data_IF_245207788650
#
_entry.id   IF_245207788650
#
_cell.length_a   1.000
_cell.length_b   1.000
_cell.length_c   1.000
_cell.angle_alpha   90.00
_cell.angle_beta   90.00
_cell.angle_gamma   90.00
#
_symmetry.space_group_name_H-M   'P 1'
#
loop_
_entity.id
_entity.type
_entity.pdbx_description
1 polymer ?
#
# COMPACT_ATOMS: atom_id res chain seq x y z
N UNK A 1 20.82 30.86 15.16
CA UNK A 1 20.80 29.38 14.62
C UNK A 1 19.39 29.15 13.92
N UNK A 2 18.14 29.36 14.39
CA UNK A 2 16.85 29.22 14.14
C UNK A 2 16.61 30.19 13.31
N UNK A 3 17.00 31.54 12.96
CA UNK A 3 16.07 32.18 12.00
C UNK A 3 16.29 32.50 10.77
N UNK A 4 16.83 31.75 10.10
CA UNK A 4 17.48 31.30 8.92
C UNK A 4 16.97 30.25 7.69
N UNK A 5 16.26 29.24 8.54
CA UNK A 5 16.13 28.39 8.28
C UNK A 5 17.37 27.47 7.28
N UNK A 6 18.37 27.59 7.69
CA UNK A 6 19.44 27.30 6.77
C UNK A 6 19.74 25.93 7.77
N UNK A 7 19.96 24.81 6.95
CA UNK A 7 20.32 23.58 7.50
C UNK A 7 21.61 23.45 8.19
N UNK A 8 21.84 22.74 9.39
CA UNK A 8 22.45 22.54 10.25
C UNK A 8 22.98 21.42 10.34
N UNK A 9 22.43 20.31 10.16
CA UNK A 9 22.70 19.06 9.99
C UNK A 9 21.37 17.84 9.03
N UNK A 10 21.81 16.80 8.73
CA UNK A 10 20.90 16.05 8.20
C UNK A 10 21.85 14.41 8.34
N UNK A 11 21.06 13.96 8.89
CA UNK A 11 21.38 12.40 8.71
C UNK A 11 21.76 11.62 6.98
N UNK A 12 22.40 10.05 7.52
CA UNK A 12 22.30 9.38 6.38
C UNK A 12 20.64 8.89 6.42
N UNK A 13 20.70 8.61 4.65
CA UNK A 13 19.49 8.11 4.49
C UNK A 13 19.08 7.16 5.47
N UNK A 14 17.53 7.15 6.08
CA UNK A 14 17.01 6.21 6.89
C UNK A 14 16.19 4.89 6.37
N UNK A 15 15.97 5.19 4.90
CA UNK A 15 15.51 4.08 4.50
C UNK A 15 13.60 4.54 4.27
N UNK A 16 13.20 5.27 5.06
CA UNK A 16 11.49 5.61 5.60
C UNK A 16 11.47 6.79 5.06
N UNK A 17 10.29 7.46 5.12
CA UNK A 17 9.76 8.53 5.22
C UNK A 17 9.54 8.85 6.62
N UNK A 18 9.75 10.08 6.85
CA UNK A 18 9.28 10.64 8.53
C UNK A 18 8.15 11.44 8.42
N UNK A 19 6.94 11.41 9.21
CA UNK A 19 5.62 12.12 9.20
C UNK A 19 5.67 12.76 10.81
N UNK A 20 5.64 12.22 11.86
CA UNK A 20 5.90 12.77 13.09
C UNK A 20 6.42 13.43 13.36
N UNK A 21 6.40 14.43 14.76
CA UNK A 21 7.48 15.28 15.08
C UNK A 21 8.29 14.47 16.01
N UNK A 22 9.31 15.61 15.79
CA UNK A 22 10.81 14.83 16.40
C UNK A 22 10.06 15.37 17.96
N UNK A 23 10.66 14.31 18.98
CA UNK A 23 10.72 14.66 20.41
C UNK A 23 12.16 15.17 20.73
N UNK A 24 12.50 15.87 22.00
CA UNK A 24 14.03 15.96 22.36
C UNK A 24 13.95 15.80 24.16
N UNK A 25 14.75 14.75 24.63
CA UNK A 25 14.65 14.25 25.86
C UNK A 25 15.96 14.30 26.38
N UNK A 26 16.29 14.64 27.79
CA UNK A 26 17.75 14.25 28.40
C UNK A 26 18.30 12.87 28.88
N UNK A 27 18.78 11.95 29.10
CA UNK A 27 19.03 10.77 29.58
C UNK A 27 20.30 10.88 30.41
N UNK A 28 20.70 10.83 31.95
CA UNK A 28 22.04 10.59 32.39
C UNK A 28 22.72 11.63 32.50
N UNK A 29 22.32 13.10 31.55
CA UNK A 29 23.38 13.97 31.29
C UNK A 29 23.33 14.42 29.97
N UNK A 30 23.07 13.29 28.68
CA UNK A 30 22.83 13.52 27.82
C UNK A 30 21.79 14.04 27.14
N UNK A 31 21.26 14.94 26.20
CA UNK A 31 20.57 15.09 25.31
C UNK A 31 20.35 14.26 24.23
N UNK A 32 19.56 13.78 24.05
CA UNK A 32 18.84 12.60 22.88
C UNK A 32 17.67 13.36 21.75
N UNK A 33 17.51 13.37 21.01
CA UNK A 33 16.30 13.81 19.58
C UNK A 33 16.04 12.37 19.21
N UNK A 34 14.62 12.46 19.03
CA UNK A 34 13.68 10.84 18.83
C UNK A 34 12.79 11.37 18.11
N UNK A 35 12.72 10.07 16.88
CA UNK A 35 11.45 10.25 15.68
C UNK A 35 11.15 9.33 15.35
N UNK A 36 9.85 8.96 15.12
CA UNK A 36 9.03 8.10 14.72
C UNK A 36 9.03 7.89 13.45
N UNK A 37 10.00 6.95 12.76
CA UNK A 37 9.99 6.85 10.98
C UNK A 37 9.26 5.56 10.62
N UNK A 38 8.62 5.43 9.61
CA UNK A 38 7.90 4.44 9.11
C UNK A 38 7.05 5.06 8.18
N UNK A 39 6.83 6.01 7.53
CA UNK A 39 5.89 6.21 6.37
C UNK A 39 6.23 5.57 5.28
N UNK A 40 5.32 4.66 4.38
CA UNK A 40 5.47 3.66 3.57
C UNK A 40 5.87 4.41 2.02
N UNK A 41 6.84 4.36 1.40
CA UNK A 41 6.96 5.06 0.07
C UNK A 41 7.06 4.11 -0.98
N UNK A 42 7.17 3.13 -1.02
CA UNK A 42 7.33 2.09 -1.94
C UNK A 42 5.69 0.96 -1.93
N UNK A 43 5.96 -0.08 -2.94
CA UNK A 43 4.69 -0.82 -2.88
C UNK A 43 4.36 -1.93 -1.24
N UNK A 44 3.44 -1.89 -1.21
CA UNK A 44 2.44 -2.60 -0.11
C UNK A 44 3.61 -3.68 0.58
N UNK A 45 3.83 -4.80 -0.46
CA UNK A 45 4.73 -5.38 0.05
C UNK A 45 6.59 -5.12 0.50
N UNK A 46 6.71 -3.70 0.03
CA UNK A 46 8.27 -3.40 0.13
C UNK A 46 8.27 -3.03 1.88
N UNK A 47 9.55 -3.29 2.37
CA UNK A 47 10.05 -3.20 3.84
C UNK A 47 9.21 -1.70 3.82
N UNK A 48 8.58 -1.15 4.91
CA UNK A 48 8.30 0.14 5.66
C UNK A 48 9.51 0.63 6.58
N UNK A 49 10.35 -0.01 6.89
CA UNK A 49 11.48 0.08 7.81
C UNK A 49 11.28 1.13 8.61
N UNK A 50 10.04 0.48 8.85
CA UNK A 50 9.30 1.13 10.53
C UNK A 50 10.21 1.03 12.07
N UNK A 51 10.58 2.07 12.76
CA UNK A 51 11.89 2.31 13.53
C UNK A 51 11.47 3.49 14.73
N UNK A 52 11.93 3.65 15.93
CA UNK A 52 12.10 4.76 16.70
C UNK A 52 13.65 5.17 16.37
N UNK A 53 13.98 6.60 15.73
CA UNK A 53 15.55 6.72 15.47
C UNK A 53 15.81 7.58 16.81
N UNK A 54 16.77 7.76 17.79
CA UNK A 54 17.16 8.28 18.36
C UNK A 54 18.68 9.02 18.55
N UNK A 55 18.90 10.12 18.15
CA UNK A 55 20.67 10.72 18.10
C UNK A 55 20.75 11.32 19.03
N UNK A 56 21.70 11.42 19.52
CA UNK A 56 22.94 12.04 19.83
C UNK A 56 24.07 12.53 19.12
N UNK A 57 24.69 13.34 20.06
CA UNK A 57 26.14 13.98 19.66
C UNK A 57 27.34 12.54 19.86
N UNK A 58 28.35 12.59 19.00
CA UNK A 58 29.12 11.52 18.67
C UNK A 58 28.75 10.08 18.82
N UNK A 59 27.50 9.71 18.87
CA UNK A 59 26.58 8.36 18.41
C UNK A 59 27.18 7.79 16.90
N UNK A 60 27.48 6.51 16.92
CA UNK A 60 28.21 6.02 15.33
C UNK A 60 27.65 4.56 14.93
N UNK A 61 26.03 4.64 15.69
CA UNK A 61 25.13 3.33 15.09
C UNK A 61 25.28 3.13 13.65
N UNK A 62 25.30 2.61 12.87
CA UNK A 62 24.91 2.15 11.73
C UNK A 62 23.40 1.14 11.41
N UNK A 63 22.25 1.58 10.45
CA UNK A 63 21.50 1.55 10.52
C UNK A 63 21.82 -0.34 9.88
N UNK A 64 20.14 -1.04 10.09
CA UNK A 64 20.43 -2.22 9.48
C UNK A 64 20.30 -1.72 7.98
N UNK A 65 20.94 -3.03 7.08
CA UNK A 65 20.85 -2.43 5.57
C UNK A 65 19.56 -2.81 4.75
N UNK A 66 19.30 -2.43 3.73
CA UNK A 66 18.05 -2.55 3.22
C UNK A 66 17.75 -3.94 2.69
N UNK A 67 16.75 -4.30 2.81
CA UNK A 67 15.88 -5.68 1.97
C UNK A 67 15.32 -5.77 1.26
N UNK A 68 15.91 -6.17 -0.46
CA UNK A 68 15.43 -5.97 -1.41
C UNK A 68 14.19 -7.08 -1.32
N UNK A 69 13.25 -6.01 -2.33
CA UNK A 69 11.85 -6.69 -2.81
C UNK A 69 11.66 -6.51 -4.22
N UNK A 70 11.42 -8.27 -4.22
CA UNK A 70 10.47 -8.45 -5.57
C UNK A 70 9.30 -8.27 -5.48
N UNK A 71 8.35 -7.33 -6.61
CA UNK A 71 6.84 -6.89 -6.84
C UNK A 71 5.83 -8.42 -7.22
N UNK A 72 5.13 -8.79 -6.63
CA UNK A 72 4.49 -9.50 -7.03
C UNK A 72 4.07 -9.48 -8.89
N UNK A 73 4.00 -10.14 -9.31
CA UNK A 73 4.31 -10.47 -11.46
C UNK A 73 2.48 -9.63 -12.01
N UNK A 74 1.96 -8.60 -12.18
CA UNK A 74 1.02 -8.11 -13.46
C UNK A 74 0.68 -9.28 -13.95
N UNK A 75 -0.07 -10.60 -13.56
CA UNK A 75 -0.72 -11.40 -14.39
C UNK A 75 -1.93 -11.64 -13.85
N UNK A 76 -2.96 -10.99 -14.68
CA UNK A 76 -4.36 -10.63 -14.31
C UNK A 76 -4.82 -12.25 -15.14
N UNK A 77 -5.63 -13.01 -15.04
CA UNK A 77 -6.78 -13.97 -16.15
C UNK A 77 -7.38 -12.93 -17.19
N UNK A 78 -7.88 -13.57 -17.91
CA UNK A 78 -8.72 -13.07 -19.14
C UNK A 78 -9.61 -12.15 -18.76
N UNK A 79 -10.12 -11.48 -19.40
CA UNK A 79 -11.67 -10.77 -19.13
C UNK A 79 -12.78 -12.19 -19.23
N UNK A 80 -13.41 -11.72 -18.84
CA UNK A 80 -14.58 -13.42 -18.45
C UNK A 80 -15.79 -12.42 -18.29
N UNK A 81 -16.12 -11.42 -18.38
CA UNK A 81 -17.52 -10.99 -17.73
C UNK A 81 -17.84 -9.79 -19.40
N UNK A 82 -19.63 -9.58 -19.11
CA UNK A 82 -20.15 -8.09 -20.40
C UNK A 82 -19.31 -7.25 -19.34
N UNK A 83 -19.47 -5.90 -20.28
CA UNK A 83 -19.42 -4.85 -20.34
C UNK A 83 -20.62 -4.28 -19.26
N UNK A 84 -21.55 -4.87 -19.02
CA UNK A 84 -22.73 -4.95 -18.31
C UNK A 84 -21.66 -5.05 -16.62
N UNK A 85 -21.78 -6.53 -16.80
CA UNK A 85 -21.48 -6.85 -15.62
C UNK A 85 -19.81 -6.11 -14.53
N UNK A 86 -18.94 -5.67 -16.00
CA UNK A 86 -17.63 -4.70 -15.12
C UNK A 86 -18.52 -3.73 -14.88
N UNK A 87 -19.09 -2.93 -15.68
CA UNK A 87 -19.84 -1.90 -15.05
C UNK A 87 -20.55 -1.94 -13.45
N UNK A 88 -21.19 -2.88 -13.43
CA UNK A 88 -21.95 -2.91 -11.76
C UNK A 88 -20.52 -3.56 -11.07
N UNK A 89 -19.71 -3.67 -11.44
CA UNK A 89 -18.34 -4.13 -10.48
C UNK A 89 -17.46 -3.16 -10.25
N UNK A 90 -17.54 -2.06 -11.05
CA UNK A 90 -16.90 -0.81 -10.93
C UNK A 90 -17.87 -0.04 -10.36
N UNK A 91 -19.03 -0.27 -10.16
CA UNK A 91 -19.79 1.02 -9.26
C UNK A 91 -19.62 0.48 -7.57
N UNK A 92 -19.56 -0.78 -7.72
CA UNK A 92 -19.70 -1.81 -5.98
C UNK A 92 -18.11 -1.26 -5.68
N UNK A 93 -17.37 -1.60 -7.01
CA UNK A 93 -15.99 -1.54 -6.25
C UNK A 93 -15.28 0.15 -5.48
N UNK A 94 -16.07 1.06 -6.23
CA UNK A 94 -15.71 2.56 -5.76
C UNK A 94 -16.71 2.60 -4.83
N UNK A 95 -17.73 1.82 -4.14
CA UNK A 95 -18.36 2.26 -3.40
C UNK A 95 -17.73 1.22 -1.57
N UNK A 96 -17.30 0.47 -2.16
CA UNK A 96 -16.86 -0.27 -0.56
C UNK A 96 -15.15 -0.81 -0.87
N UNK A 97 -14.17 -0.73 -1.88
CA UNK A 97 -13.26 -0.97 -2.01
C UNK A 97 -12.14 0.23 -2.58
N UNK A 98 -12.44 1.01 -2.99
CA UNK A 98 -11.76 2.15 -3.52
C UNK A 98 -11.36 3.00 -2.94
N UNK A 99 -11.59 3.17 -1.01
CA UNK A 99 -11.10 3.42 -0.10
C UNK A 99 -9.79 2.95 -0.13
N UNK A 100 -9.53 1.76 0.29
CA UNK A 100 -8.58 1.13 0.28
C UNK A 100 -7.82 0.49 -0.66
N UNK A 101 -7.82 0.21 -1.32
CA UNK A 101 -7.16 -0.46 -2.85
C UNK A 101 -6.82 0.48 -3.99
N UNK A 102 -7.83 1.38 -4.31
CA UNK A 102 -7.17 2.19 -5.76
C UNK A 102 -5.87 2.64 -5.60
N UNK A 103 -5.54 2.51 -6.84
CA UNK A 103 -4.21 2.96 -7.11
C UNK A 103 -4.27 4.25 -7.28
N UNK A 104 -2.64 5.15 -7.38
CA UNK A 104 -2.81 6.26 -7.14
C UNK A 104 -2.84 6.86 -8.74
N UNK A 105 -3.64 8.04 -8.78
CA UNK A 105 -3.87 9.20 -9.71
C UNK A 105 -5.48 9.01 -9.96
N UNK A 106 -6.07 7.69 -9.61
CA UNK A 106 -7.48 8.12 -9.46
C UNK A 106 -7.96 8.97 -8.29
N UNK A 107 -8.77 9.89 -8.09
CA UNK A 107 -9.50 11.07 -7.09
C UNK A 107 -9.04 10.87 -6.09
N UNK A 108 -8.90 9.60 -5.28
CA UNK A 108 -8.92 9.03 -3.61
C UNK A 108 -7.80 8.97 -3.22
N UNK A 109 -6.58 8.39 -4.43
CA UNK A 109 -5.08 8.04 -3.88
C UNK A 109 -4.27 8.61 -3.23
N UNK A 110 -4.62 10.18 -3.43
CA UNK A 110 -3.06 10.83 -2.76
C UNK A 110 -2.51 10.16 -1.35
N UNK A 111 -3.05 9.69 -0.49
CA UNK A 111 -2.43 9.33 0.79
C UNK A 111 -2.07 8.17 0.99
N UNK A 112 -2.52 7.00 0.16
CA UNK A 112 -2.41 5.36 0.53
C UNK A 112 -0.98 4.86 -0.11
N UNK A 113 -0.32 5.44 -0.85
CA UNK A 113 0.82 4.85 -1.33
C UNK A 113 1.41 3.64 -0.18
N UNK A 114 1.07 2.61 -0.49
CA UNK A 114 2.41 1.08 0.30
C UNK A 114 1.33 0.75 1.16
N UNK A 115 0.23 0.98 1.20
CA UNK A 115 -0.70 1.13 2.93
C UNK A 115 -1.67 0.00 2.69
N UNK A 116 -2.27 -0.31 1.42
CA UNK A 116 -3.01 -1.71 0.96
C UNK A 116 -2.27 -2.05 -0.40
N UNK A 117 -2.67 -3.46 -0.44
CA UNK A 117 -2.18 -3.86 -1.87
C UNK A 117 -2.91 -3.87 -3.16
N UNK A 118 -2.06 -3.37 -4.15
CA UNK A 118 -2.84 -3.10 -5.04
C UNK A 118 -3.65 -4.24 -5.91
N UNK A 119 -4.79 -4.31 -5.94
CA UNK A 119 -5.98 -5.36 -6.17
C UNK A 119 -5.37 -6.01 -7.97
N UNK A 120 -4.67 -5.10 -8.80
CA UNK A 120 -4.65 -5.34 -9.81
C UNK A 120 -3.87 -6.55 -9.99
N UNK A 121 -2.47 -6.68 -8.73
CA UNK A 121 -1.75 -7.91 -8.56
C UNK A 121 -2.23 -9.12 -7.76
N UNK A 122 -3.01 -9.21 -7.23
CA UNK A 122 -3.63 -10.34 -6.41
C UNK A 122 -3.92 -11.56 -7.41
N UNK A 123 -3.66 -12.39 -6.62
CA UNK A 123 -3.48 -14.13 -7.25
C UNK A 123 -4.86 -14.49 -7.09
N UNK A 124 -5.67 -14.19 -5.96
CA UNK A 124 -6.92 -14.53 -6.30
C UNK A 124 -7.96 -13.80 -7.01
N UNK A 125 -7.32 -12.86 -8.20
CA UNK A 125 -8.26 -12.69 -9.61
C UNK A 125 -8.39 -14.07 -10.65
N UNK A 126 -7.26 -15.23 -10.14
CA UNK A 126 -7.45 -16.49 -11.12
C UNK A 126 -8.10 -17.17 -10.56
N UNK A 127 -8.96 -17.15 -9.10
CA UNK A 127 -10.07 -17.80 -8.54
C UNK A 127 -11.33 -17.04 -7.81
N UNK A 128 -12.71 -17.54 -8.47
CA UNK A 128 -13.55 -17.28 -7.96
C UNK A 128 -13.86 -17.63 -6.35
N UNK A 129 -13.63 -18.70 -6.13
CA UNK A 129 -13.55 -19.57 -4.84
C UNK A 129 -12.44 -18.94 -4.08
N UNK A 130 -11.32 -18.40 -4.58
CA UNK A 130 -10.11 -17.63 -3.64
C UNK A 130 -10.64 -16.07 -3.30
N UNK A 131 -11.48 -15.45 -4.50
CA UNK A 131 -11.77 -14.24 -3.97
C UNK A 131 -13.13 -14.37 -3.27
N UNK A 132 -14.13 -14.72 -3.21
CA UNK A 132 -15.11 -15.03 -2.38
C UNK A 132 -14.50 -15.14 -1.24
N UNK A 133 -13.50 -16.51 -1.02
CA UNK A 133 -13.02 -16.26 0.44
C UNK A 133 -12.55 -14.93 1.50
N UNK A 134 -12.02 -14.08 0.48
CA UNK A 134 -11.84 -12.97 0.89
C UNK A 134 -12.45 -12.03 1.57
N UNK A 135 -13.69 -11.94 0.12
CA UNK A 135 -14.25 -10.70 0.11
C UNK A 135 -15.43 -10.96 1.45
N UNK A 136 -16.21 -12.15 0.97
CA UNK A 136 -17.58 -12.53 1.71
C UNK A 136 -17.00 -13.52 2.95
N UNK A 137 -16.44 -14.12 3.01
CA UNK A 137 -15.76 -15.29 4.25
C UNK A 137 -14.78 -14.65 5.28
N UNK A 138 -14.31 -13.57 4.81
CA UNK A 138 -13.39 -13.09 5.64
C UNK A 138 -11.94 -13.64 6.34
N UNK A 139 -11.60 -14.35 4.98
CA UNK A 139 -10.57 -14.92 5.10
C UNK A 139 -9.16 -14.21 5.39
N UNK A 140 -9.33 -12.78 5.45
CA UNK A 140 -8.25 -12.23 5.77
C UNK A 140 -8.79 -10.97 6.69
N UNK A 141 -9.77 -11.10 7.40
CA UNK A 141 -10.27 -10.22 8.93
C UNK A 141 -9.10 -9.88 9.57
N UNK A 142 -8.34 -11.30 9.98
CA UNK A 142 -7.18 -10.64 10.80
C UNK A 142 -6.06 -10.02 10.53
N UNK A 143 -5.91 -9.56 8.93
CA UNK A 143 -4.75 -8.68 8.36
C UNK A 143 -5.46 -7.42 8.47
N UNK A 144 -6.80 -6.98 8.64
CA UNK A 144 -8.15 -5.64 8.28
C UNK A 144 -8.93 -5.55 7.09
N UNK A 145 -8.93 -6.83 6.40
CA UNK A 145 -9.44 -6.97 5.21
C UNK A 145 -10.81 -7.37 5.53
N UNK A 146 -11.72 -6.72 6.10
CA UNK A 146 -13.29 -6.81 6.58
C UNK A 146 -13.68 -7.85 5.51
N UNK A 147 -14.93 -8.81 5.95
CA UNK A 147 -15.75 -9.29 5.36
C UNK A 147 -17.08 -8.29 4.50
N UNK A 148 -17.46 -8.57 3.50
CA UNK A 148 -18.60 -7.75 2.72
C UNK A 148 -19.67 -8.76 2.87
N UNK A 149 -19.70 -9.56 3.45
CA UNK A 149 -21.09 -10.35 3.50
C UNK A 149 -22.70 -10.07 3.81
N UNK A 150 -22.21 -8.44 4.83
CA UNK A 150 -23.53 -8.01 4.97
C UNK A 150 -24.36 -6.94 3.94
N UNK A 151 -23.49 -6.94 3.01
CA UNK A 151 -23.89 -5.30 1.99
C UNK A 151 -23.49 -6.20 0.73
N UNK A 152 -22.71 -7.51 0.23
CA UNK A 152 -22.45 -7.93 -0.82
C UNK A 152 -22.78 -9.01 -1.00
N UNK A 153 -23.81 -10.14 -1.93
CA UNK A 153 -23.82 -11.20 -2.50
C UNK A 153 -22.87 -12.06 -3.11
N UNK A 154 -22.92 -13.29 -3.37
CA UNK A 154 -22.15 -13.99 -4.47
C UNK A 154 -21.63 -12.95 -5.86
N UNK A 155 -22.95 -12.98 -6.68
CA UNK A 155 -22.94 -12.57 -7.69
C UNK A 155 -22.19 -10.94 -8.16
N UNK A 156 -22.39 -10.14 -6.54
CA UNK A 156 -21.52 -8.67 -6.87
C UNK A 156 -20.63 -8.78 -6.48
N UNK A 157 -19.67 -9.85 -5.72
CA UNK A 157 -18.76 -9.75 -5.37
C UNK A 157 -17.84 -10.39 -6.65
N UNK A 158 -18.26 -11.58 -7.42
CA UNK A 158 -18.00 -11.59 -9.08
C UNK A 158 -18.03 -10.81 -9.71
N UNK A 159 -19.24 -9.89 -10.19
CA UNK A 159 -19.03 -8.64 -10.59
C UNK A 159 -17.71 -7.94 -10.22
N UNK A 160 -17.02 -7.61 -8.78
CA UNK A 160 -16.47 -6.67 -8.21
C UNK A 160 -15.19 -7.51 -9.14
N UNK A 161 -14.69 -8.36 -8.72
CA UNK A 161 -13.99 -9.54 -9.44
C UNK A 161 -13.69 -9.36 -10.83
N UNK A 162 -15.06 -8.86 -11.70
CA UNK A 162 -14.70 -9.14 -13.31
C UNK A 162 -13.89 -7.51 -13.35
N UNK A 163 -14.32 -6.91 -12.46
CA UNK A 163 -14.26 -5.29 -12.60
C UNK A 163 -12.59 -4.98 -12.52
N UNK A 164 -11.99 -5.74 -11.53
CA UNK A 164 -10.63 -5.71 -10.94
C UNK A 164 -9.65 -6.45 -12.11
N UNK A 165 -10.08 -7.40 -13.02
CA UNK A 165 -9.24 -8.19 -13.84
C UNK A 165 -9.65 -7.19 -15.14
N UNK A 166 -10.71 -6.47 -15.40
CA UNK A 166 -10.60 -6.18 -16.43
C UNK A 166 -9.96 -4.51 -16.70
N UNK A 167 -9.89 -3.96 -15.55
CA UNK A 167 -8.83 -2.83 -15.41
C UNK A 167 -6.98 -3.33 -15.34
N UNK A 168 -7.08 -5.52 -14.58
CA UNK A 168 -5.42 -5.32 -14.75
C UNK A 168 -5.36 -5.38 -15.82
N UNK A 169 -6.29 -5.93 -16.61
CA UNK A 169 -5.63 -6.05 -17.99
C UNK A 169 -5.57 -5.03 -18.94
N UNK A 170 -6.47 -4.29 -18.50
CA UNK A 170 -5.85 -2.73 -19.08
C UNK A 170 -4.24 -1.90 -18.64
N UNK A 171 -4.13 -2.07 -17.77
CA UNK A 171 -2.64 -2.00 -16.82
C UNK A 171 -1.38 -2.67 -17.80
N UNK A 172 -1.97 -4.15 -18.04
CA UNK A 172 -1.02 -4.67 -18.34
C UNK A 172 -0.93 -4.49 -20.18
N UNK A 173 -1.99 -4.27 -20.66
CA UNK A 173 -1.98 -3.61 -22.19
C UNK A 173 -1.24 -2.41 -22.58
N UNK A 174 -1.18 -1.49 -21.30
CA UNK A 174 -0.76 -0.21 -21.08
C UNK A 174 0.75 -0.32 -21.07
N UNK A 175 1.21 -1.49 -20.04
CA UNK A 175 2.28 -1.55 -19.89
C UNK A 175 3.71 -2.54 -21.08
N UNK A 176 2.86 -3.10 -21.53
CA UNK A 176 3.29 -3.88 -23.17
C UNK A 176 3.18 -2.87 -24.25
N UNK A 177 2.29 -2.18 -24.14
CA UNK A 177 2.25 -0.99 -25.23
C UNK A 177 3.82 0.55 -24.77
N UNK A 178 3.95 0.23 -23.71
CA UNK A 178 5.11 1.43 -23.38
C UNK A 178 6.51 0.60 -23.37
N UNK A 179 6.69 -0.65 -23.41
CA UNK A 179 7.91 -1.50 -23.34
C UNK A 179 8.09 -1.98 -22.89
N UNK A 180 7.61 -1.91 -21.47
CA UNK A 180 7.78 -2.36 -20.12
C UNK A 180 7.85 -3.50 -19.76
#
# INVERSE_FOLDING_TARGET
AAGDGRELWSSQDVHTGIVAAPISFELDGVQHVAVVAGRATGNYYAPVYARVLVFRRGANATLPPEVPFTPPPLNPPPTFASADEVALGRDLYEANCALCHDAIGNAGGLFRRGLFPDLAYSPALASREAFAAIVLDGARAANGMASYASVLGPAEAEAVRAHIVDRANAVLEATRAAGR
#
